data_IF_394782251157
#
_entry.id   IF_394782251157
#
_cell.length_a   1.000
_cell.length_b   1.000
_cell.length_c   1.000
_cell.angle_alpha   90.00
_cell.angle_beta   90.00
_cell.angle_gamma   90.00
#
_symmetry.space_group_name_H-M   'P 1'
#
loop_
_entity.id
_entity.type
_entity.pdbx_description
1 polymer ?
#
# COMPACT_ATOMS: atom_id res chain seq x y z
N UNK A 1 14.24 17.52 -23.76
CA UNK A 1 13.32 16.35 -24.44
C UNK A 1 12.79 15.43 -23.38
N UNK A 2 11.98 14.53 -22.99
CA UNK A 2 11.54 13.68 -21.79
C UNK A 2 12.41 12.26 -22.28
N UNK A 3 13.28 12.05 -21.89
CA UNK A 3 13.61 10.53 -21.38
C UNK A 3 12.55 9.48 -21.40
N UNK A 4 12.43 8.42 -22.37
CA UNK A 4 11.87 7.07 -22.34
C UNK A 4 12.28 5.87 -21.79
N UNK A 5 11.47 5.51 -20.47
CA UNK A 5 12.17 4.31 -20.05
C UNK A 5 11.10 2.95 -20.02
N UNK A 6 11.36 1.97 -20.26
CA UNK A 6 10.57 0.27 -20.26
C UNK A 6 10.66 -0.06 -19.35
N UNK A 7 9.66 -0.47 -18.83
CA UNK A 7 9.04 -1.81 -17.71
C UNK A 7 8.96 -2.90 -18.96
N UNK A 8 9.50 -3.78 -17.84
CA UNK A 8 8.85 -5.37 -18.07
C UNK A 8 8.42 -5.77 -16.68
N UNK A 9 7.15 -6.38 -16.71
CA UNK A 9 6.44 -7.07 -15.82
C UNK A 9 5.95 -8.90 -15.68
N UNK A 10 6.08 -9.59 -15.33
CA UNK A 10 5.28 -10.59 -15.03
C UNK A 10 4.67 -10.34 -13.95
N UNK A 11 3.12 -11.24 -15.34
CA UNK A 11 2.09 -11.02 -14.62
C UNK A 11 1.03 -12.42 -15.32
N UNK A 12 0.04 -12.97 -14.42
CA UNK A 12 -0.67 -14.11 -15.03
C UNK A 12 -1.66 -13.80 -16.47
N UNK A 13 -1.33 -14.59 -16.92
CA UNK A 13 -1.73 -14.26 -18.52
C UNK A 13 -3.97 -13.70 -18.40
N UNK A 14 -3.93 -14.74 -17.82
CA UNK A 14 -5.84 -14.56 -17.31
C UNK A 14 -6.15 -13.29 -16.93
N UNK A 15 -5.38 -12.55 -16.28
CA UNK A 15 -5.39 -11.51 -15.10
C UNK A 15 -4.96 -10.23 -16.64
N UNK A 16 -4.00 -10.46 -17.51
CA UNK A 16 -3.68 -9.53 -18.33
C UNK A 16 -4.83 -9.18 -19.44
N UNK A 17 -5.70 -10.57 -19.83
CA UNK A 17 -6.34 -10.33 -20.96
C UNK A 17 -7.61 -9.70 -20.32
N UNK A 18 -8.19 -10.13 -18.65
CA UNK A 18 -8.81 -9.35 -18.68
C UNK A 18 -8.88 -7.61 -18.01
N UNK A 19 -7.86 -7.49 -17.75
CA UNK A 19 -7.50 -6.08 -17.36
C UNK A 19 -7.71 -5.60 -19.29
N UNK A 20 -6.48 -6.07 -20.10
CA UNK A 20 -6.83 -5.50 -21.20
C UNK A 20 -8.19 -5.17 -22.00
N UNK A 21 -9.21 -6.30 -21.45
CA UNK A 21 -10.52 -5.87 -22.14
C UNK A 21 -11.01 -4.48 -21.56
N UNK A 22 -10.95 -4.63 -20.14
CA UNK A 22 -12.02 -3.90 -19.40
C UNK A 22 -10.87 -2.27 -19.85
N UNK A 23 -9.58 -2.20 -20.35
CA UNK A 23 -8.58 -1.04 -20.18
C UNK A 23 -9.17 -0.43 -21.54
N UNK A 24 -9.38 -1.41 -22.66
CA UNK A 24 -10.01 -1.61 -23.95
C UNK A 24 -11.31 -0.57 -23.93
N UNK A 25 -12.33 -1.53 -23.27
CA UNK A 25 -13.16 -0.45 -23.48
C UNK A 25 -13.69 0.32 -22.36
N UNK A 26 -12.76 1.17 -22.21
CA UNK A 26 -12.37 2.75 -21.27
C UNK A 26 -11.94 3.51 -22.48
N UNK A 27 -11.51 3.08 -23.70
CA UNK A 27 -10.96 3.76 -25.00
C UNK A 27 -9.55 3.49 -23.90
N UNK A 28 -8.60 3.09 -23.56
CA UNK A 28 -7.43 3.64 -23.17
C UNK A 28 -6.41 1.95 -23.51
N UNK A 29 -5.25 2.32 -23.66
CA UNK A 29 -4.35 1.39 -23.95
C UNK A 29 -3.77 0.86 -22.59
N UNK A 30 -2.75 -0.25 -22.47
CA UNK A 30 -2.37 -0.69 -21.27
C UNK A 30 -1.21 -0.18 -21.17
N UNK A 31 -0.74 0.76 -21.77
CA UNK A 31 0.77 1.86 -21.70
C UNK A 31 0.06 3.05 -20.35
N UNK A 32 -1.24 3.74 -21.13
CA UNK A 32 -1.66 4.33 -20.91
C UNK A 32 -2.17 4.37 -19.62
N UNK A 33 -2.53 3.27 -19.32
CA UNK A 33 -3.26 3.28 -17.86
C UNK A 33 -2.10 3.25 -16.96
N UNK A 34 -1.21 2.10 -17.29
CA UNK A 34 0.35 1.88 -16.42
C UNK A 34 0.74 3.50 -16.02
N UNK A 35 1.03 3.77 -16.81
CA UNK A 35 1.15 5.40 -16.97
C UNK A 35 0.61 6.28 -16.17
N UNK A 36 -0.99 5.96 -16.14
CA UNK A 36 -1.86 6.27 -15.17
C UNK A 36 -1.41 6.38 -13.77
N UNK A 37 -1.15 4.77 -13.39
CA UNK A 37 -1.23 4.06 -12.18
C UNK A 37 0.02 4.65 -11.73
N UNK A 38 0.82 4.48 -12.55
CA UNK A 38 2.28 5.06 -12.02
C UNK A 38 2.98 7.28 -12.17
N UNK A 39 2.14 7.43 -12.22
CA UNK A 39 1.93 9.10 -12.05
C UNK A 39 0.88 9.82 -11.04
N UNK A 40 -0.04 8.91 -10.81
CA UNK A 40 -0.88 8.83 -9.10
C UNK A 40 0.34 8.40 -7.98
N UNK A 41 1.04 7.65 -8.33
CA UNK A 41 1.88 7.23 -7.10
C UNK A 41 3.09 8.27 -6.90
N UNK A 42 3.45 8.77 -7.95
CA UNK A 42 4.47 9.94 -7.82
C UNK A 42 3.83 11.14 -7.64
N UNK A 43 2.86 11.26 -7.76
CA UNK A 43 1.78 12.81 -7.66
C UNK A 43 1.52 12.93 -5.95
N UNK A 44 0.99 11.48 -5.66
CA UNK A 44 0.37 11.44 -3.98
C UNK A 44 1.07 10.47 -3.27
N UNK A 45 2.33 9.98 -3.54
CA UNK A 45 2.79 9.62 -2.80
C UNK A 45 2.19 8.00 -1.90
N UNK A 46 1.00 7.61 -2.49
CA UNK A 46 0.30 6.59 -1.84
C UNK A 46 -0.63 6.05 -3.35
N UNK A 47 -0.73 4.67 -3.05
CA UNK A 47 -1.55 3.62 -3.95
C UNK A 47 -2.97 4.03 -4.72
N UNK A 48 -3.59 4.22 -5.58
CA UNK A 48 -4.41 4.53 -6.22
C UNK A 48 -5.86 3.49 -5.43
N UNK A 49 -6.04 2.85 -4.52
CA UNK A 49 -6.61 2.01 -4.26
C UNK A 49 -5.79 1.62 -2.64
N UNK A 50 -6.41 1.39 -1.73
CA UNK A 50 -6.48 1.03 -0.22
C UNK A 50 -6.12 -0.38 -0.34
N UNK A 51 -4.74 -1.05 -0.17
CA UNK A 51 -4.28 -2.65 0.04
C UNK A 51 -5.01 -2.97 1.37
N UNK A 52 -6.09 -3.75 0.83
CA UNK A 52 -6.07 -4.86 1.80
C UNK A 52 -5.35 -5.52 3.25
N UNK A 53 -4.18 -4.97 3.61
CA UNK A 53 -3.69 -5.60 4.58
C UNK A 53 -4.46 -7.02 4.95
N UNK A 54 -4.29 -7.75 4.41
CA UNK A 54 -4.88 -9.60 5.15
C UNK A 54 -3.57 -9.11 5.95
N UNK A 55 -3.75 -8.75 7.47
CA UNK A 55 -3.30 -8.87 8.68
C UNK A 55 -4.61 -9.58 9.63
N UNK A 56 -5.10 -10.49 8.93
CA UNK A 56 -5.97 -11.54 9.90
C UNK A 56 -5.90 -11.08 11.44
N UNK A 57 -6.85 -11.12 12.26
CA UNK A 57 -6.31 -10.36 13.47
C UNK A 57 -5.26 -9.31 14.34
N UNK A 58 -5.01 -8.86 13.42
CA UNK A 58 -4.08 -7.15 13.97
C UNK A 58 -5.28 -6.20 14.87
N UNK A 59 -5.63 -5.99 13.75
CA UNK A 59 -6.83 -4.92 13.90
C UNK A 59 -7.93 -5.50 15.24
N UNK A 60 -8.53 -6.92 15.58
CA UNK A 60 -9.04 -7.54 16.39
C UNK A 60 -7.99 -8.06 17.67
N UNK A 61 -6.93 -8.11 17.57
CA UNK A 61 -6.14 -7.78 18.76
C UNK A 61 -5.47 -6.68 19.56
N UNK A 62 -5.33 -5.37 18.55
CA UNK A 62 -5.18 -4.56 18.72
C UNK A 62 -6.69 -3.73 19.84
N UNK A 63 -7.91 -3.77 19.13
CA UNK A 63 -8.95 -4.09 20.18
C UNK A 63 -9.19 -4.39 21.26
N UNK A 64 -8.95 -6.08 20.96
CA UNK A 64 -9.21 -6.41 21.86
C UNK A 64 -7.80 -6.30 23.39
N UNK A 65 -6.55 -5.81 23.02
CA UNK A 65 -5.47 -5.22 24.14
C UNK A 65 -6.27 -3.73 24.60
N UNK A 66 -6.60 -3.15 23.83
CA UNK A 66 -7.51 -2.19 24.27
C UNK A 66 -8.59 -2.25 25.49
N UNK A 67 -9.66 -3.22 25.17
CA UNK A 67 -10.47 -3.54 25.75
C UNK A 67 -9.83 -4.60 27.18
N UNK A 68 -8.81 -5.14 27.13
CA UNK A 68 -8.36 -5.77 28.18
C UNK A 68 -7.55 -4.93 29.35
N UNK A 69 -7.45 -3.67 28.72
CA UNK A 69 -6.51 -3.12 29.27
C UNK A 69 -4.63 -2.99 29.34
N UNK A 70 -4.67 -4.11 28.10
CA UNK A 70 -3.18 -4.05 27.62
C UNK A 70 -2.35 -3.07 27.25
N UNK A 71 -2.54 -1.83 27.42
CA UNK A 71 -2.24 -0.69 26.73
C UNK A 71 -0.64 0.13 27.31
N UNK A 72 -0.05 0.42 27.16
CA UNK A 72 1.16 1.16 27.41
C UNK A 72 0.72 2.53 27.36
N UNK A 73 0.67 3.27 28.87
CA UNK A 73 0.50 4.78 28.65
C UNK A 73 1.71 5.39 29.04
N UNK A 74 2.42 6.40 28.78
CA UNK A 74 3.22 7.07 28.63
C UNK A 74 2.86 8.44 29.06
N UNK A 75 4.17 9.55 30.49
CA UNK A 75 3.67 10.37 31.28
C UNK A 75 4.57 11.84 30.39
N UNK A 76 5.58 11.39 29.11
CA UNK A 76 6.00 12.47 28.56
C UNK A 76 6.43 11.52 27.38
N UNK A 77 6.34 12.10 26.08
CA UNK A 77 6.39 12.14 24.67
C UNK A 77 8.09 11.65 24.57
N UNK A 78 9.37 11.71 25.18
CA UNK A 78 10.34 11.41 25.48
C UNK A 78 10.44 9.87 25.48
N UNK A 79 9.80 9.36 26.49
CA UNK A 79 9.46 8.27 27.16
C UNK A 79 9.03 7.20 26.23
N UNK A 80 8.03 7.41 25.42
CA UNK A 80 7.46 7.18 24.62
C UNK A 80 8.24 6.83 23.02
N UNK A 81 8.86 7.81 22.71
CA UNK A 81 9.72 7.55 21.81
C UNK A 81 10.90 6.73 22.18
N UNK A 82 11.16 6.58 23.27
CA UNK A 82 12.32 5.84 23.39
C UNK A 82 11.83 4.93 23.56
N UNK A 83 10.50 3.58 24.27
CA UNK A 83 9.95 2.49 23.89
C UNK A 83 9.69 2.52 22.79
N UNK A 84 9.56 3.28 21.51
CA UNK A 84 9.31 3.02 20.40
C UNK A 84 10.91 2.27 19.54
N UNK A 85 11.62 3.29 19.62
CA UNK A 85 12.95 2.89 18.99
C UNK A 85 13.57 1.75 19.76
N UNK A 86 13.02 1.35 20.68
CA UNK A 86 13.43 -0.10 21.10
C UNK A 86 12.64 -1.29 20.31
N UNK A 87 11.51 -1.12 20.27
CA UNK A 87 11.34 -2.40 19.31
C UNK A 87 11.19 -2.78 18.04
N UNK A 88 12.35 -1.47 17.44
CA UNK A 88 12.31 -1.81 15.73
C UNK A 88 14.18 -2.47 15.31
N UNK A 89 14.89 -2.61 16.96
CA UNK A 89 15.64 -3.40 16.45
C UNK A 89 15.96 -4.95 16.84
N UNK A 90 14.51 -5.78 16.95
CA UNK A 90 14.84 -7.26 17.14
C UNK A 90 13.87 -7.62 16.21
#
# INVERSE_FOLDING_TARGET
MASRSRINVEVDTETKDRALRVINSMGLDMSSAINMYLKHISDSGELPFTPEIIVEGQLQTAEADVEAGRTKSFKTIDALLKDLHNDVDD
#
